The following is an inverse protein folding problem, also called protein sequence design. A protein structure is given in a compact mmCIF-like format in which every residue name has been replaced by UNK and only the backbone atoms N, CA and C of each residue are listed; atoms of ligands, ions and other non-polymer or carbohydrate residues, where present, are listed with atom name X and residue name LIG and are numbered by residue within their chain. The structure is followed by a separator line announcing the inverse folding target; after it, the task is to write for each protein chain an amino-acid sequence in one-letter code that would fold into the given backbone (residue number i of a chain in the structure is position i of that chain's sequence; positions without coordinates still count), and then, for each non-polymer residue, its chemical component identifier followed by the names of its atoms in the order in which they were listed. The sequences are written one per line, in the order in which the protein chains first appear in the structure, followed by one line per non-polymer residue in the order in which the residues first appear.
data_IF_841792273485
#
_entry.id   IF_841792273485
#
_cell.length_a   1.000
_cell.length_b   1.000
_cell.length_c   1.000
_cell.angle_alpha   90.00
_cell.angle_beta   90.00
_cell.angle_gamma   90.00
#
_symmetry.space_group_name_H-M   'P 1'
#
loop_
_entity.id
_entity.type
_entity.pdbx_description
1 polymer ?
#
# COMPACT_ATOMS: atom_id res chain seq x y z
N UNK A 1 33.51 28.50 63.87
CA UNK A 1 32.34 27.32 63.37
C UNK A 1 31.68 26.81 64.82
N UNK A 2 30.02 27.25 64.90
CA UNK A 2 29.77 27.08 65.70
C UNK A 2 28.75 25.55 65.39
N UNK A 3 28.67 24.80 66.98
CA UNK A 3 27.65 23.66 66.48
C UNK A 3 26.51 23.93 65.65
N UNK A 4 25.80 24.95 65.70
CA UNK A 4 24.09 25.23 65.06
C UNK A 4 24.36 26.00 63.54
N UNK A 5 25.56 26.59 63.43
CA UNK A 5 26.21 26.88 61.94
C UNK A 5 26.00 25.23 61.41
N UNK A 6 26.84 24.37 61.53
CA UNK A 6 26.68 23.08 61.12
C UNK A 6 26.12 22.38 61.01
N UNK A 7 24.80 22.32 62.01
CA UNK A 7 23.67 21.68 62.21
C UNK A 7 22.54 22.46 60.35
N UNK A 8 22.32 23.82 60.63
CA UNK A 8 21.87 24.42 59.59
C UNK A 8 22.44 23.89 58.77
N UNK A 9 23.55 24.02 58.05
CA UNK A 9 24.26 23.87 56.68
C UNK A 9 23.85 22.01 56.39
N UNK A 10 24.36 21.00 57.28
CA UNK A 10 23.95 19.66 57.46
C UNK A 10 21.95 19.71 56.76
N UNK A 11 21.23 20.45 57.60
CA UNK A 11 20.03 20.76 57.44
C UNK A 11 19.75 20.87 55.71
N UNK A 12 19.97 22.11 55.62
CA UNK A 12 20.16 22.64 53.79
C UNK A 12 20.64 21.70 53.21
N UNK A 13 21.90 21.09 53.40
CA UNK A 13 21.96 20.07 52.17
C UNK A 13 20.71 18.76 52.41
N UNK A 14 20.46 18.27 53.26
CA UNK A 14 19.81 17.55 52.82
C UNK A 14 18.14 17.93 52.51
N UNK A 15 17.86 19.04 52.65
CA UNK A 15 16.59 19.25 51.98
C UNK A 15 16.80 19.82 50.40
N UNK A 16 18.15 20.21 50.14
CA UNK A 16 18.56 19.93 48.90
C UNK A 16 18.87 19.05 47.67
N UNK A 17 19.31 18.27 48.58
CA UNK A 17 19.78 16.52 48.31
C UNK A 17 18.15 15.50 48.02
N UNK A 18 16.97 15.99 48.79
CA UNK A 18 15.95 15.60 48.57
C UNK A 18 15.31 16.00 47.34
N UNK A 19 15.35 17.38 47.41
CA UNK A 19 15.18 18.51 46.25
C UNK A 19 15.37 17.83 44.89
N UNK A 20 16.42 17.58 44.72
CA UNK A 20 16.96 16.74 43.33
C UNK A 20 17.15 15.88 43.64
N UNK A 21 16.84 14.60 44.54
CA UNK A 21 16.44 13.21 44.11
C UNK A 21 15.02 13.28 43.60
N UNK A 22 14.14 14.14 43.67
CA UNK A 22 12.58 13.84 43.33
C UNK A 22 12.62 14.74 41.78
N UNK A 23 13.59 15.79 41.58
CA UNK A 23 13.67 16.00 40.52
C UNK A 23 14.45 15.34 39.03
N UNK A 24 15.45 14.47 39.59
CA UNK A 24 16.27 13.96 39.05
C UNK A 24 14.51 12.24 38.79
N UNK A 25 14.36 12.12 39.87
CA UNK A 25 13.67 10.82 39.57
C UNK A 25 12.37 11.12 38.41
N UNK A 26 11.64 12.45 38.48
CA UNK A 26 10.60 12.62 37.36
C UNK A 26 11.16 12.72 35.94
N UNK A 27 12.56 13.36 35.83
CA UNK A 27 13.39 13.30 34.80
C UNK A 27 13.20 12.16 34.43
N UNK A 28 13.88 11.08 35.24
CA UNK A 28 13.86 9.80 34.94
C UNK A 28 13.38 9.03 34.15
N UNK A 29 12.10 9.12 35.05
CA UNK A 29 10.44 8.50 34.58
C UNK A 29 10.36 9.31 32.84
N UNK A 30 9.77 10.50 32.98
CA UNK A 30 9.66 10.67 31.92
C UNK A 30 10.94 10.73 30.27
N UNK A 31 12.04 10.45 30.74
CA UNK A 31 13.21 10.16 29.92
C UNK A 31 12.92 8.69 29.40
N UNK A 32 12.04 7.85 30.46
CA UNK A 32 12.22 6.08 30.08
C UNK A 32 10.89 6.00 29.06
N UNK A 33 9.75 6.72 29.63
CA UNK A 33 8.14 6.70 28.78
C UNK A 33 8.63 7.45 27.33
N UNK A 34 9.70 8.95 27.38
CA UNK A 34 9.95 8.95 25.77
C UNK A 34 10.92 8.06 25.60
N UNK A 35 11.59 7.08 25.49
CA UNK A 35 12.17 6.59 25.27
C UNK A 35 11.83 5.00 24.48
N UNK A 36 10.88 4.79 24.88
CA UNK A 36 9.99 3.70 24.87
C UNK A 36 8.95 4.09 23.89
N UNK A 37 8.55 5.36 23.88
CA UNK A 37 7.49 5.94 22.69
C UNK A 37 8.43 5.87 21.50
N UNK A 38 9.32 6.68 21.49
CA UNK A 38 10.24 6.37 20.38
C UNK A 38 10.62 5.38 19.73
N UNK A 39 10.93 4.24 20.70
CA UNK A 39 11.03 2.89 20.08
C UNK A 39 9.64 2.36 19.54
N UNK A 40 8.80 2.74 20.00
CA UNK A 40 7.56 1.95 19.76
C UNK A 40 7.63 2.59 18.29
N UNK A 41 7.81 3.89 18.08
CA UNK A 41 7.69 4.55 16.45
C UNK A 41 8.24 4.24 15.68
N UNK A 42 9.94 3.53 15.85
CA UNK A 42 10.74 3.04 14.97
C UNK A 42 10.57 1.95 14.77
N UNK A 43 9.48 0.72 15.50
CA UNK A 43 9.31 -0.45 15.18
C UNK A 43 8.25 -0.40 14.59
N UNK A 44 7.09 0.47 14.53
CA UNK A 44 6.43 0.85 13.76
C UNK A 44 6.56 0.60 12.10
N UNK A 45 8.11 2.02 11.99
CA UNK A 45 8.27 2.61 10.78
C UNK A 45 9.17 0.96 10.19
N UNK A 46 9.72 0.39 10.74
CA UNK A 46 10.40 -0.80 10.42
C UNK A 46 9.69 -1.64 9.80
N UNK A 47 8.47 -2.18 10.70
CA UNK A 47 7.52 -3.04 10.24
C UNK A 47 6.59 -2.59 8.89
N UNK A 48 6.32 -1.07 8.86
CA UNK A 48 5.88 -0.99 7.86
C UNK A 48 6.72 -0.89 6.28
N UNK A 49 8.14 -0.16 6.28
CA UNK A 49 8.85 -0.21 5.24
C UNK A 49 8.81 -1.87 4.67
N UNK A 50 9.76 -2.51 5.73
CA UNK A 50 9.66 -4.29 5.52
C UNK A 50 8.37 -4.49 4.76
N UNK A 51 7.37 -4.85 4.96
CA UNK A 51 6.27 -5.07 4.99
C UNK A 51 5.28 -4.30 3.42
N UNK A 52 5.84 -3.07 3.52
CA UNK A 52 5.42 -2.23 1.79
C UNK A 52 6.33 -2.60 0.86
N UNK A 53 7.59 -2.87 1.57
CA UNK A 53 8.79 -3.29 -0.03
C UNK A 53 8.15 -4.63 -0.20
N UNK A 54 8.28 -5.53 0.37
CA UNK A 54 7.74 -7.00 0.32
C UNK A 54 6.13 -7.34 -0.44
N UNK A 55 5.29 -5.99 -0.13
CA UNK A 55 4.20 -6.40 -0.62
C UNK A 55 4.18 -5.61 -2.12
N UNK A 56 4.60 -4.72 -2.25
CA UNK A 56 5.13 -3.70 -3.82
C UNK A 56 5.54 -4.79 -4.41
N UNK A 57 6.46 -5.89 -4.12
CA UNK A 57 7.03 -6.68 -4.96
C UNK A 57 6.39 -8.55 -4.89
N UNK A 58 5.31 -7.85 -4.08
CA UNK A 58 4.74 -9.59 -4.17
C UNK A 58 3.43 -9.78 -5.44
N UNK A 59 3.83 -10.89 -5.77
CA UNK A 59 2.48 -11.57 -6.69
C UNK A 59 0.95 -12.00 -6.20
N UNK A 60 1.18 -12.43 -5.07
CA UNK A 60 0.13 -13.16 -4.32
C UNK A 60 0.40 -13.00 -2.38
N UNK A 61 -0.85 -12.83 -1.94
CA UNK A 61 -0.87 -12.89 -0.67
C UNK A 61 -2.49 -13.57 -0.50
N UNK A 62 -1.30 -14.08 1.27
CA UNK A 62 -2.39 -15.34 1.70
C UNK A 62 -2.25 -14.74 3.65
N UNK A 63 -3.59 -14.37 4.04
CA UNK A 63 -3.68 -14.58 5.65
C UNK A 63 -4.74 -14.85 5.97
N UNK A 64 -3.99 -15.46 7.20
CA UNK A 64 -4.53 -16.32 8.26
C UNK A 64 -4.91 -15.89 9.67
N UNK A 65 -4.94 -14.37 9.87
CA UNK A 65 -5.32 -13.99 11.14
C UNK A 65 -3.94 -13.03 11.44
N UNK A 66 -3.51 -14.18 12.50
CA UNK A 66 -1.98 -14.58 13.30
C UNK A 66 -0.99 -13.98 11.63
N UNK A 67 -1.01 -14.50 10.73
CA UNK A 67 0.13 -14.45 9.67
C UNK A 67 -0.34 -14.07 8.42
N UNK A 68 0.45 -13.56 7.46
CA UNK A 68 0.55 -13.23 6.62
C UNK A 68 1.70 -13.96 5.31
N UNK A 69 1.08 -14.13 4.32
CA UNK A 69 2.32 -15.02 3.22
C UNK A 69 2.14 -14.24 2.05
N UNK A 70 3.36 -13.50 1.35
CA UNK A 70 4.01 -12.79 0.42
C UNK A 70 4.15 -14.07 -0.64
N UNK A 71 3.93 -13.75 -1.60
CA UNK A 71 4.72 -14.35 -2.55
C UNK A 71 5.45 -13.56 -3.26
N UNK A 72 6.79 -13.80 -3.80
CA UNK A 72 7.72 -12.83 -4.00
C UNK A 72 8.15 -13.55 -5.04
N UNK A 73 8.89 -13.17 -6.56
CA UNK A 73 9.61 -13.57 -7.37
C UNK A 73 10.91 -14.42 -6.54
N UNK A 74 11.05 -14.09 -5.62
CA UNK A 74 12.76 -14.58 -5.27
C UNK A 74 12.03 -16.07 -4.00
N UNK A 75 11.09 -16.20 -3.62
CA UNK A 75 10.40 -16.73 -3.03
C UNK A 75 9.75 -16.27 -1.99
N UNK A 76 8.68 -17.22 -1.27
CA UNK A 76 7.99 -16.87 -0.15
C UNK A 76 8.64 -16.14 1.07
N UNK A 77 7.58 -14.95 1.45
CA UNK A 77 8.22 -14.35 2.61
C UNK A 77 6.95 -14.52 3.76
N UNK A 78 7.07 -14.94 4.78
CA UNK A 78 6.34 -15.10 6.06
C UNK A 78 6.34 -13.90 6.92
N UNK A 79 5.20 -13.14 7.41
CA UNK A 79 4.89 -12.46 8.61
C UNK A 79 4.13 -12.67 9.51
N UNK A 80 4.32 -12.81 10.53
CA UNK A 80 3.60 -13.22 11.90
C UNK A 80 3.66 -12.48 12.73
N UNK A 81 2.38 -12.35 13.89
CA UNK A 81 2.85 -11.65 15.04
C UNK A 81 2.46 -13.41 16.01
N UNK A 82 4.00 -13.12 16.88
CA UNK A 82 3.81 -14.27 17.88
C UNK A 82 4.71 -14.17 18.58
N UNK A 83 4.46 -14.63 19.79
CA UNK A 83 5.10 -14.01 21.18
C UNK A 83 5.37 -12.52 21.39
N UNK A 84 4.36 -11.79 21.12
CA UNK A 84 4.18 -10.65 21.66
C UNK A 84 5.24 -9.74 20.54
N UNK A 85 5.35 -10.37 19.60
CA UNK A 85 6.30 -9.80 18.57
C UNK A 85 5.98 -9.55 16.84
N UNK A 86 6.04 -8.60 16.19
CA UNK A 86 6.30 -9.03 14.63
C UNK A 86 7.19 -9.86 14.09
N UNK A 87 7.06 -10.69 13.42
CA UNK A 87 8.39 -11.77 13.33
C UNK A 87 8.50 -11.59 11.16
N UNK A 88 9.29 -11.58 10.82
CA UNK A 88 9.37 -11.38 9.28
C UNK A 88 10.97 -12.61 9.01
N UNK A 89 10.04 -14.00 8.44
CA UNK A 89 10.63 -15.18 8.22
C UNK A 89 11.38 -16.14 9.38
N UNK A 90 10.67 -16.00 10.78
CA UNK A 90 10.77 -16.43 11.99
C UNK A 90 11.56 -15.04 12.65
N UNK A 91 12.43 -13.90 12.29
CA UNK A 91 13.13 -12.62 12.99
C UNK A 91 12.19 -11.68 13.97
N UNK A 92 12.69 -11.30 14.40
CA UNK A 92 11.60 -10.46 15.36
C UNK A 92 11.68 -8.77 14.31
N UNK A 93 10.90 -8.30 14.16
CA UNK A 93 11.53 -6.74 13.16
C UNK A 93 11.21 -5.93 14.04
N UNK A 94 10.61 -6.20 15.51
CA UNK A 94 9.89 -5.28 16.55
C UNK A 94 11.28 -5.48 17.74
N UNK A 95 11.54 -3.98 18.21
CA UNK A 95 12.60 -4.58 19.70
C UNK A 95 11.85 -4.74 20.65
N UNK A 96 10.93 -3.86 20.68
CA UNK A 96 9.99 -4.07 22.04
C UNK A 96 9.09 -5.40 21.92
N UNK A 97 8.18 -5.53 23.13
CA UNK A 97 7.66 -6.72 22.88
C UNK A 97 5.78 -6.19 23.51
N UNK A 98 4.71 -7.01 23.90
CA UNK A 98 3.53 -6.89 23.96
C UNK A 98 2.95 -6.78 22.17
N UNK A 99 2.83 -7.04 21.57
CA UNK A 99 2.61 -6.49 20.14
C UNK A 99 1.36 -7.95 20.28
N UNK A 100 0.45 -7.58 19.95
CA UNK A 100 -0.84 -8.59 19.51
C UNK A 100 -1.38 -7.96 18.11
N UNK A 101 -2.10 -8.58 17.30
CA UNK A 101 -2.63 -8.27 15.70
C UNK A 101 -3.25 -9.15 15.30
N UNK A 102 -3.68 -8.50 13.85
CA UNK A 102 -4.10 -9.57 12.75
C UNK A 102 -3.48 -9.32 11.49
N UNK A 103 -3.48 -10.17 10.57
CA UNK A 103 -3.63 -10.03 8.85
C UNK A 103 -4.43 -9.78 8.71
N UNK A 104 -5.16 -9.04 7.33
CA UNK A 104 -6.47 -9.13 6.76
C UNK A 104 -6.11 -8.99 5.20
N UNK A 105 -6.50 -9.58 4.28
CA UNK A 105 -6.05 -9.51 3.08
C UNK A 105 -7.52 -9.52 1.84
N UNK A 106 -7.01 -8.59 1.32
CA UNK A 106 -8.49 -7.71 0.36
C UNK A 106 -7.91 -7.46 -0.81
N UNK A 107 -7.69 -7.96 -2.05
CA UNK A 107 -7.70 -8.03 -2.98
C UNK A 107 -6.02 -7.78 -3.36
N UNK A 108 -5.42 -6.98 -3.51
CA UNK A 108 -4.19 -6.68 -3.87
C UNK A 108 -3.80 -5.83 -2.49
N UNK A 109 -4.46 -5.66 -1.44
CA UNK A 109 -3.96 -4.80 0.17
C UNK A 109 -3.98 -6.05 1.07
N UNK A 110 -2.98 -5.50 1.97
CA UNK A 110 -2.30 -6.13 2.86
C UNK A 110 -2.90 -5.35 4.04
N UNK A 111 -3.51 -5.53 5.16
CA UNK A 111 -3.42 -4.53 6.27
C UNK A 111 -2.88 -5.79 7.22
N UNK A 112 -2.54 -4.66 8.40
CA UNK A 112 -1.53 -5.45 9.80
C UNK A 112 -2.44 -4.30 10.65
N UNK A 113 -3.14 -4.94 11.25
CA UNK A 113 -4.01 -4.01 12.66
C UNK A 113 -3.00 -5.02 13.83
N UNK A 114 -2.57 -3.49 14.57
CA UNK A 114 -1.73 -4.04 15.67
C UNK A 114 -2.11 -3.35 17.11
N UNK A 115 -1.71 -3.68 18.31
CA UNK A 115 -2.42 -3.39 19.58
C UNK A 115 -0.65 -3.59 20.22
N UNK A 116 -0.76 -2.95 21.36
CA UNK A 116 0.49 -2.69 22.49
C UNK A 116 -0.22 -3.24 23.61
N UNK A 117 0.11 -3.82 24.36
CA UNK A 117 -1.38 -4.15 25.54
C UNK A 117 -2.39 -3.59 25.36
N UNK A 118 -3.76 -2.81 26.05
CA UNK A 118 -4.92 -2.44 25.59
C UNK A 118 -4.91 -1.88 24.65
N UNK A 119 -4.13 -0.75 24.17
CA UNK A 119 -3.89 0.07 23.14
C UNK A 119 -3.64 -0.22 22.03
N UNK A 120 -5.29 0.32 20.91
CA UNK A 120 -4.48 0.15 19.44
C UNK A 120 -3.94 1.01 19.22
N UNK A 121 -3.14 0.37 17.92
CA UNK A 121 -2.30 1.06 17.04
C UNK A 121 -2.91 1.18 15.65
N UNK A 122 -2.16 1.95 15.08
CA UNK A 122 -2.68 2.78 13.47
C UNK A 122 -2.33 1.37 12.52
N UNK A 123 -3.20 0.98 12.02
CA UNK A 123 -2.55 -0.02 10.92
C UNK A 123 -1.84 0.08 9.97
N UNK A 124 -1.15 -0.74 9.78
CA UNK A 124 0.03 -0.50 8.63
C UNK A 124 -0.87 -1.35 7.26
N UNK A 125 -1.08 -0.43 6.37
CA UNK A 125 -1.21 -1.12 4.70
C UNK A 125 -0.05 -1.12 3.55
N UNK A 126 -0.16 -2.19 3.11
CA UNK A 126 0.71 -2.20 2.14
C UNK A 126 0.08 -3.07 0.77
N UNK A 127 -0.08 -2.43 -0.21
CA UNK A 127 -0.66 -2.53 -1.83
C UNK A 127 0.34 -3.42 -2.76
N UNK A 128 -0.20 -4.26 -3.12
CA UNK A 128 0.64 -5.17 -4.28
C UNK A 128 1.16 -4.28 -5.89
N UNK A 129 1.80 -4.60 -6.27
CA UNK A 129 1.54 -3.58 -7.26
C UNK A 129 1.03 -4.92 -8.34
N UNK A 130 0.09 -4.84 -8.95
CA UNK A 130 -0.12 -5.79 -10.21
C UNK A 130 -0.71 -5.23 -11.48
N UNK A 131 -0.26 -5.43 -12.68
CA UNK A 131 0.17 -4.84 -13.89
C UNK A 131 1.06 -4.99 -14.72
N UNK A 132 2.13 -5.77 -14.39
CA UNK A 132 3.21 -6.55 -15.41
C UNK A 132 3.52 -8.01 -15.00
N UNK A 133 3.08 -8.38 -16.34
CA UNK A 133 3.84 -9.94 -16.60
C UNK A 133 5.28 -9.53 -17.01
N UNK A 134 6.21 -9.21 -15.76
CA UNK A 134 7.65 -8.27 -16.40
C UNK A 134 8.28 -9.83 -17.06
N UNK A 135 7.76 -10.08 -18.10
CA UNK A 135 8.61 -10.57 -19.24
C UNK A 135 10.32 -10.13 -19.20
N UNK A 136 11.32 -10.79 -18.97
CA UNK A 136 12.65 -10.61 -19.39
C UNK A 136 12.93 -9.36 -20.42
N UNK A 137 12.80 -7.84 -20.60
CA UNK A 137 13.14 -7.30 -21.70
C UNK A 137 11.85 -6.29 -21.60
N UNK A 138 11.49 -5.90 -20.75
CA UNK A 138 10.47 -4.82 -20.50
C UNK A 138 10.96 -3.58 -20.04
N UNK A 139 12.17 -3.50 -19.94
CA UNK A 139 12.69 -2.07 -19.65
C UNK A 139 12.06 -1.56 -18.15
N UNK A 140 11.08 -1.85 -17.49
CA UNK A 140 10.38 -1.44 -16.25
C UNK A 140 11.01 -3.09 -15.53
N UNK A 141 11.25 -2.22 -13.97
CA UNK A 141 11.18 -3.44 -12.87
C UNK A 141 9.70 -3.09 -12.20
N UNK A 142 9.43 -4.15 -11.39
CA UNK A 142 8.51 -4.09 -10.73
C UNK A 142 8.12 -3.16 -9.61
N UNK A 143 9.15 -2.71 -8.75
CA UNK A 143 8.65 -1.18 -8.56
C UNK A 143 8.67 0.24 -8.91
N UNK A 144 8.79 -0.35 -10.92
CA UNK A 144 8.06 0.89 -11.22
C UNK A 144 6.75 1.40 -12.34
N UNK A 145 6.31 -0.27 -11.55
CA UNK A 145 4.29 -0.65 -11.91
C UNK A 145 3.66 0.53 -11.49
N UNK A 146 3.00 1.27 -11.54
CA UNK A 146 1.68 1.84 -11.61
C UNK A 146 0.87 0.44 -10.44
N UNK A 147 0.59 1.40 -8.98
CA UNK A 147 -0.17 0.10 -8.50
C UNK A 147 -1.91 0.57 -8.57
N UNK A 148 -2.50 -0.55 -8.21
CA UNK A 148 -3.88 -0.18 -8.45
C UNK A 148 -4.52 -0.07 -6.88
N UNK A 149 -5.27 1.20 -6.82
CA UNK A 149 -5.74 2.15 -5.35
C UNK A 149 -6.69 1.25 -5.08
N UNK A 150 -8.17 1.10 -5.75
CA UNK A 150 -9.34 1.07 -5.36
C UNK A 150 -9.73 -0.40 -6.03
N UNK A 151 -10.82 -1.01 -5.25
CA UNK A 151 -11.63 -2.07 -5.84
C UNK A 151 -12.61 -1.75 -6.74
N UNK A 152 -12.48 -0.73 -6.90
CA UNK A 152 -13.65 0.45 -8.02
C UNK A 152 -15.32 -0.70 -7.68
N UNK A 153 -16.11 -0.41 -8.50
CA UNK A 153 -17.66 -0.47 -8.19
C UNK A 153 -18.26 -1.34 -9.29
N UNK A 154 -19.03 -1.83 -9.36
CA UNK A 154 -19.93 -2.64 -9.77
C UNK A 154 -20.90 -2.13 -10.09
N UNK A 155 -21.69 -1.33 -11.22
CA UNK A 155 -23.57 -0.95 -11.00
C UNK A 155 -24.04 -1.29 -12.03
N UNK A 156 -24.79 -2.56 -12.24
CA UNK A 156 -25.20 -3.09 -13.54
C UNK A 156 -24.14 -3.31 -13.82
N UNK A 157 -24.69 -3.00 -15.53
CA UNK A 157 -23.43 -3.34 -16.78
C UNK A 157 -22.23 -2.40 -16.64
N UNK A 158 -21.91 -1.67 -15.80
CA UNK A 158 -20.72 -0.29 -15.41
C UNK A 158 -19.92 -0.58 -14.43
N UNK A 159 -18.78 -0.66 -14.46
CA UNK A 159 -18.00 -0.71 -13.28
C UNK A 159 -16.92 0.95 -13.57
N UNK A 160 -16.74 1.41 -12.11
CA UNK A 160 -16.79 2.42 -12.11
C UNK A 160 -15.68 2.55 -11.00
N UNK A 161 -15.16 3.91 -10.81
CA UNK A 161 -14.01 4.26 -9.88
C UNK A 161 -13.12 3.69 -10.18
N UNK A 162 -11.94 3.15 -11.02
CA UNK A 162 -11.02 2.16 -10.90
C UNK A 162 -9.72 3.34 -11.48
N UNK A 163 -8.77 3.40 -9.83
CA UNK A 163 -7.67 3.96 -9.53
C UNK A 163 -6.13 3.49 -9.96
N UNK A 164 -5.60 4.62 -10.29
CA UNK A 164 -4.33 3.46 -10.44
C UNK A 164 -3.46 4.34 -10.26
N UNK A 165 -2.41 4.84 -9.12
CA UNK A 165 -1.32 5.43 -8.73
C UNK A 165 0.20 5.10 -9.14
N UNK A 166 1.02 6.08 -9.68
CA UNK A 166 2.46 6.17 -9.73
C UNK A 166 2.63 6.51 -8.44
N UNK A 167 3.71 4.88 -7.85
CA UNK A 167 4.46 5.35 -7.07
C UNK A 167 5.62 5.17 -7.16
N UNK A 168 5.94 4.90 -8.72
CA UNK A 168 7.51 4.46 -9.00
C UNK A 168 8.94 5.37 -8.63
N UNK A 169 8.73 6.47 -8.48
CA UNK A 169 9.78 7.70 -8.31
C UNK A 169 10.08 7.78 -9.64
N UNK A 170 9.85 7.06 -11.32
CA UNK A 170 10.07 7.65 -12.10
C UNK A 170 8.89 8.38 -12.81
N UNK A 171 8.78 9.17 -13.70
CA UNK A 171 8.01 9.67 -14.67
C UNK A 171 7.19 8.82 -15.55
N UNK A 172 6.14 8.17 -15.80
CA UNK A 172 5.49 7.32 -16.90
C UNK A 172 4.99 8.26 -18.25
N UNK A 173 4.58 7.87 -19.28
CA UNK A 173 4.18 8.58 -19.98
C UNK A 173 2.70 7.94 -20.55
N UNK A 174 1.91 8.26 -19.74
CA UNK A 174 0.02 7.28 -20.47
C UNK A 174 -0.14 7.88 -21.54
N UNK A 175 -0.32 7.27 -22.34
CA UNK A 175 -0.62 7.09 -24.31
C UNK A 175 -1.89 6.17 -24.76
N UNK A 176 -2.55 5.40 -23.50
CA UNK A 176 -3.62 4.89 -23.69
C UNK A 176 -4.45 4.12 -22.83
N UNK A 177 -5.59 3.72 -22.83
CA UNK A 177 -5.97 2.25 -22.21
C UNK A 177 -7.07 1.77 -23.21
N UNK A 178 -6.45 0.24 -23.22
CA UNK A 178 -7.41 -1.03 -24.00
C UNK A 178 -7.89 -1.65 -22.86
N UNK A 179 -9.09 -1.65 -23.25
CA UNK A 179 -10.34 -2.60 -22.05
C UNK A 179 -10.56 -3.94 -23.27
N UNK A 180 -10.18 -5.01 -22.55
CA UNK A 180 -10.31 -6.53 -23.00
C UNK A 180 -11.90 -7.04 -21.87
N UNK A 181 -13.02 -7.10 -23.01
CA UNK A 181 -13.79 -7.38 -21.97
C UNK A 181 -14.13 -8.67 -21.90
N UNK A 182 -14.91 -9.43 -21.30
CA UNK A 182 -15.38 -10.86 -21.30
C UNK A 182 -15.51 -11.58 -22.39
N UNK A 183 -15.85 -12.73 -22.44
CA UNK A 183 -15.99 -13.31 -23.82
C UNK A 183 -17.06 -13.42 -24.44
N UNK A 184 -17.39 -13.05 -25.28
CA UNK A 184 -18.58 -12.84 -25.95
C UNK A 184 -19.05 -11.18 -25.55
N UNK A 185 -18.82 -10.61 -24.67
CA UNK A 185 -19.11 -9.13 -24.10
C UNK A 185 -18.57 -7.79 -25.02
N UNK A 186 -18.72 -6.64 -24.44
CA UNK A 186 -18.29 -5.48 -25.20
C UNK A 186 -18.15 -4.10 -24.57
N UNK A 187 -17.07 -3.65 -25.22
CA UNK A 187 -17.29 -2.29 -24.10
C UNK A 187 -17.63 -0.78 -25.24
N UNK A 188 -18.88 -0.22 -24.57
CA UNK A 188 -19.67 0.52 -25.11
C UNK A 188 -18.92 2.03 -25.13
N UNK A 189 -18.50 2.37 -23.80
CA UNK A 189 -17.81 3.66 -23.58
C UNK A 189 -16.84 3.21 -22.26
N UNK A 190 -15.30 4.27 -22.09
CA UNK A 190 -14.93 4.66 -21.20
C UNK A 190 -14.25 6.13 -21.00
N UNK A 191 -14.68 6.82 -19.49
CA UNK A 191 -14.64 7.99 -19.10
C UNK A 191 -13.22 7.56 -17.98
N UNK A 192 -12.57 9.12 -18.35
CA UNK A 192 -11.28 8.74 -17.80
C UNK A 192 -11.84 10.23 -16.59
N UNK A 193 -11.05 10.27 -15.60
CA UNK A 193 -10.77 12.13 -14.52
C UNK A 193 -9.39 12.34 -15.10
N UNK A 194 -9.25 13.47 -14.80
CA UNK A 194 -7.78 13.92 -15.16
C UNK A 194 -7.69 14.39 -16.44
N UNK A 195 -7.42 13.13 -17.11
CA UNK A 195 -7.09 13.87 -18.51
C UNK A 195 -8.95 14.74 -19.17
N UNK A 196 -9.95 15.01 -18.89
CA UNK A 196 -10.91 15.46 -19.52
C UNK A 196 -11.41 14.97 -20.71
N UNK A 197 -10.48 13.33 -20.65
CA UNK A 197 -11.48 12.65 -21.96
C UNK A 197 -12.68 11.72 -21.69
N UNK A 198 -13.16 12.04 -23.11
CA UNK A 198 -14.16 10.71 -23.07
C UNK A 198 -13.85 9.59 -24.24
N UNK A 199 -14.00 8.55 -24.60
CA UNK A 199 -13.83 7.54 -25.62
C UNK A 199 -14.65 7.03 -25.83
N UNK A 200 -15.42 6.77 -26.46
CA UNK A 200 -16.76 5.84 -27.30
C UNK A 200 -16.26 4.85 -28.41
N UNK A 201 -16.51 3.80 -28.33
CA UNK A 201 -16.79 3.22 -29.70
C UNK A 201 -17.62 3.32 -30.86
N UNK A 202 -16.84 3.80 -31.43
CA UNK A 202 -17.24 3.93 -32.96
C UNK A 202 -18.06 3.23 -33.67
N UNK A 203 -17.47 2.02 -33.93
CA UNK A 203 -17.80 0.85 -34.65
C UNK A 203 -17.01 -0.36 -34.08
N UNK A 204 -17.79 -1.46 -34.60
CA UNK A 204 -17.67 -2.96 -34.73
C UNK A 204 -16.49 -3.10 -35.52
N UNK A 205 -15.76 -4.34 -35.09
CA UNK A 205 -16.61 -5.26 -34.49
C UNK A 205 -16.01 -5.28 -32.97
N UNK A 206 -16.06 -6.72 -32.31
CA UNK A 206 -16.21 -6.88 -30.83
C UNK A 206 -14.86 -7.21 -30.51
N UNK A 207 -13.99 -6.85 -29.30
CA UNK A 207 -14.00 -7.55 -28.54
C UNK A 207 -12.49 -6.88 -27.76
N UNK A 208 -11.92 -5.53 -28.37
CA UNK A 208 -11.31 -4.41 -27.75
C UNK A 208 -11.79 -3.31 -28.00
N UNK A 209 -11.67 -2.55 -26.89
CA UNK A 209 -11.92 -1.03 -26.80
C UNK A 209 -10.89 0.34 -26.66
N UNK A 210 -9.55 0.32 -27.69
CA UNK A 210 -8.78 1.66 -27.66
C UNK A 210 -9.19 2.51 -27.33
N UNK A 211 -8.53 3.28 -26.15
CA UNK A 211 -8.44 4.91 -26.57
C UNK A 211 -7.19 5.49 -26.66
N UNK A 212 -6.92 5.83 -27.33
CA UNK A 212 -5.19 6.65 -27.81
C UNK A 212 -5.54 7.97 -27.67
N UNK A 213 -4.35 8.76 -26.43
CA UNK A 213 -4.42 10.20 -26.26
C UNK A 213 -3.10 10.50 -26.46
N UNK A 214 -2.72 11.91 -26.58
CA UNK A 214 -1.33 12.64 -26.27
C UNK A 214 -0.44 12.23 -24.86
N UNK A 215 0.22 11.73 -25.10
CA UNK A 215 1.13 11.40 -23.91
C UNK A 215 0.98 11.98 -22.99
N UNK A 216 0.41 11.32 -21.86
CA UNK A 216 0.50 12.44 -20.69
C UNK A 216 0.86 11.86 -19.60
N UNK A 217 1.80 12.91 -18.63
CA UNK A 217 3.24 12.47 -17.70
C UNK A 217 2.36 12.34 -16.70
N UNK A 218 2.61 11.17 -16.37
CA UNK A 218 2.12 10.65 -15.20
C UNK A 218 3.52 10.17 -14.26
N UNK A 219 3.58 11.68 -12.94
CA UNK A 219 4.50 11.94 -12.40
C UNK A 219 4.38 10.65 -10.92
N UNK A 220 5.40 11.01 -10.56
CA UNK A 220 5.54 10.05 -9.34
C UNK A 220 4.38 10.90 -7.95
N UNK A 221 3.38 10.04 -7.29
CA UNK A 221 2.55 9.92 -6.66
C UNK A 221 1.30 10.66 -7.77
N UNK A 222 1.39 11.27 -8.64
CA UNK A 222 -0.10 11.29 -9.13
C UNK A 222 -0.57 9.55 -9.83
N UNK A 223 -2.12 10.32 -9.69
CA UNK A 223 -3.48 9.23 -9.87
C UNK A 223 -3.84 9.56 -11.84
N UNK A 224 -4.12 8.05 -12.01
CA UNK A 224 -5.36 8.03 -13.34
C UNK A 224 -6.05 7.64 -12.87
N UNK A 225 -7.25 7.81 -13.14
CA UNK A 225 -8.65 7.01 -12.84
C UNK A 225 -9.48 7.16 -14.15
N UNK A 226 -10.31 5.47 -13.94
CA UNK A 226 -11.50 5.41 -14.68
C UNK A 226 -12.28 5.62 -14.50
N UNK A 227 -13.12 6.55 -14.25
CA UNK A 227 -14.56 7.36 -14.07
C UNK A 227 -16.10 6.21 -14.43
N UNK A 228 -15.75 5.23 -15.45
CA UNK A 228 -16.83 4.64 -16.07
C UNK A 228 -15.71 3.92 -16.83
N UNK A 229 -16.40 2.14 -16.87
CA UNK A 229 -16.35 1.33 -18.07
C UNK A 229 -18.06 0.58 -18.16
N UNK A 230 -18.30 1.26 -19.73
CA UNK A 230 -19.72 0.60 -20.01
C UNK A 230 -19.61 -0.44 -20.64
N UNK A 231 -20.00 -1.50 -20.15
CA UNK A 231 -20.34 -2.93 -21.07
C UNK A 231 -21.69 -3.30 -21.89
N UNK A 232 -22.03 -4.06 -23.11
CA UNK A 232 -23.21 -4.12 -23.19
C UNK A 232 -23.83 -5.21 -22.54
N UNK A 233 -23.55 -6.46 -22.19
CA UNK A 233 -23.31 -7.39 -21.49
C UNK A 233 -22.99 -7.29 -20.02
N UNK A 234 -23.71 -8.49 -18.96
CA UNK A 234 -23.33 -8.52 -17.89
C UNK A 234 -21.87 -8.64 -17.91
N UNK A 235 -21.25 -8.49 -16.74
CA UNK A 235 -19.77 -8.86 -16.06
C UNK A 235 -19.36 -8.93 -14.76
N UNK A 236 -20.99 -9.31 -13.91
CA UNK A 236 -20.73 -9.61 -12.70
C UNK A 236 -19.41 -11.05 -13.41
N UNK A 237 -19.38 -11.62 -11.82
CA UNK A 237 -18.18 -12.74 -11.92
C UNK A 237 -17.65 -13.21 -13.17
N UNK A 238 -17.63 -12.45 -13.72
CA UNK A 238 -16.15 -12.61 -15.09
C UNK A 238 -15.68 -11.89 -15.42
N UNK A 239 -14.34 -12.07 -15.69
CA UNK A 239 -12.81 -11.25 -15.86
C UNK A 239 -12.97 -10.70 -17.13
N UNK A 240 -12.40 -9.60 -16.64
CA UNK A 240 -12.26 -8.92 -17.72
C UNK A 240 -10.81 -8.06 -17.90
N UNK A 241 -9.80 -7.52 -18.43
CA UNK A 241 -8.99 -7.02 -18.44
C UNK A 241 -8.55 -5.34 -18.86
N UNK A 242 -7.84 -4.38 -18.13
CA UNK A 242 -7.50 -3.02 -18.02
C UNK A 242 -6.18 -3.27 -18.84
N UNK A 243 -5.94 -2.64 -19.73
CA UNK A 243 -4.49 -2.76 -20.39
C UNK A 243 -4.07 -0.90 -20.47
N UNK A 244 -3.16 -0.57 -19.80
CA UNK A 244 -2.49 1.02 -19.88
C UNK A 244 -1.50 1.05 -20.51
N UNK A 245 -1.15 1.41 -21.53
CA UNK A 245 -0.29 1.74 -22.47
C UNK A 245 0.64 2.99 -22.26
N UNK A 246 2.20 2.50 -21.56
CA UNK A 246 2.63 3.76 -21.27
C UNK A 246 4.17 3.81 -21.76
N UNK A 247 4.70 4.91 -21.87
CA UNK A 247 5.54 5.33 -22.62
C UNK A 247 6.62 5.32 -21.37
N UNK A 248 8.55 4.97 -21.83
CA UNK A 248 9.54 5.32 -20.60
C UNK A 248 9.93 6.26 -20.69
N UNK A 249 9.90 7.50 -21.91
CA UNK A 249 10.06 8.33 -22.15
C UNK A 249 8.99 9.32 -23.13
N UNK A 250 9.36 10.79 -22.77
CA UNK A 250 8.77 11.74 -23.77
C UNK A 250 8.54 11.46 -25.12
N UNK A 251 9.28 10.84 -25.94
CA UNK A 251 9.19 10.91 -27.20
C UNK A 251 8.64 9.41 -27.57
N UNK A 252 8.04 8.76 -26.41
CA UNK A 252 7.66 7.17 -26.45
C UNK A 252 8.64 6.13 -27.40
N UNK A 253 9.95 6.23 -27.71
CA UNK A 253 10.74 5.25 -28.51
C UNK A 253 10.64 3.98 -27.70
N UNK A 254 10.40 4.01 -26.46
CA UNK A 254 9.94 2.49 -25.75
C UNK A 254 8.50 2.60 -25.18
N UNK A 255 7.72 1.43 -25.43
CA UNK A 255 6.27 1.81 -24.55
C UNK A 255 6.04 0.11 -24.25
N UNK A 256 5.27 0.06 -22.84
CA UNK A 256 5.08 -1.11 -22.54
C UNK A 256 3.35 -1.30 -22.23
N UNK A 257 2.96 -2.31 -21.89
CA UNK A 257 1.47 -2.45 -21.71
C UNK A 257 1.15 -3.09 -20.47
N UNK A 258 0.85 -2.44 -19.32
CA UNK A 258 0.22 -3.14 -17.94
C UNK A 258 -1.01 -3.45 -18.25
N UNK A 259 -0.89 -4.47 -17.75
CA UNK A 259 -2.23 -5.62 -17.88
C UNK A 259 -2.86 -5.77 -16.43
N UNK A 260 -4.24 -4.88 -16.14
CA UNK A 260 -4.75 -5.79 -14.64
C UNK A 260 -6.23 -5.81 -14.86
N UNK A 261 -5.85 -7.56 -14.53
CA UNK A 261 -7.39 -8.23 -14.75
C UNK A 261 -8.44 -8.54 -13.35
N UNK A 262 -9.70 -7.96 -13.77
CA UNK A 262 -10.45 -7.62 -13.12
C UNK A 262 -11.85 -8.84 -12.90
N UNK A 263 -12.02 -9.08 -11.79
CA UNK A 263 -13.53 -9.68 -11.42
C UNK A 263 -14.76 -9.07 -10.57
N UNK A 264 -15.18 -8.97 -10.79
CA UNK A 264 -16.96 -7.82 -10.24
C UNK A 264 -17.20 -8.35 -9.76
N UNK A 265 -18.14 -8.52 -8.72
CA UNK A 265 -19.07 -8.91 -7.73
C UNK A 265 -19.87 -8.00 -7.43
N UNK A 266 -21.08 -8.01 -6.73
CA UNK A 266 -21.83 -6.62 -5.94
C UNK A 266 -21.26 -5.96 -5.03
N UNK A 267 -19.91 -6.46 -4.65
CA UNK A 267 -19.39 -6.15 -3.02
C UNK A 267 -18.35 -5.04 -3.80
N UNK A 268 -17.82 -5.13 -5.13
CA UNK A 268 -17.21 -4.46 -5.62
C UNK A 268 -15.97 -5.16 -6.39
N UNK A 269 -15.06 -4.42 -7.47
CA UNK A 269 -13.92 -5.15 -8.46
C UNK A 269 -12.84 -5.73 -7.81
N UNK A 270 -12.42 -6.84 -7.84
CA UNK A 270 -11.25 -7.64 -7.41
C UNK A 270 -9.76 -7.42 -8.22
N UNK A 271 -8.66 -7.02 -7.73
CA UNK A 271 -8.32 -7.60 -9.10
C UNK A 271 -7.69 -8.83 -8.60
N UNK A 272 -7.39 -9.92 -9.89
CA UNK A 272 -6.72 -10.87 -9.45
C UNK A 272 -5.29 -10.72 -10.42
#
# INVERSE_FOLDING_TARGET
MTLVELAVALALLGVLALGLSLLLGQMARGSQEAQEEAQLEADLQEVRARLTEDALRSTAFTCTGAQATLTLPSGTVTYEVSGGRVLRQGQPLTELSGYGGSFSCSGPTLTLTLSRGSAALPPIRATRRVGLSVTSGSGLSQDQVPYQENSGDLKGKNVHDLTWRNESGQTLWLKGVRVIPPEGNEVKKIKFQGLNGNCQSSSDPPGSFICAFEPWEWRNNAEFSLDKIQFKGDVEGNPFTVQLEVCLDSACNQSQTLSYTFVCDKNGCTLQ
#
